data_IF_331531024578
#
_entry.id   IF_331531024578
#
_cell.length_a   1.000
_cell.length_b   1.000
_cell.length_c   1.000
_cell.angle_alpha   90.00
_cell.angle_beta   90.00
_cell.angle_gamma   90.00
#
_symmetry.space_group_name_H-M   'P 1'
#
loop_
_entity.id
_entity.type
_entity.pdbx_description
1 polymer ?
#
# COMPACT_ATOMS: atom_id res chain seq x y z
N UNK A 1 -25.72 8.67 20.25
CA UNK A 1 -24.61 9.04 20.86
C UNK A 1 -24.15 10.33 20.22
N UNK A 2 -23.56 11.20 20.26
CA UNK A 2 -22.93 12.35 20.02
C UNK A 2 -21.00 12.11 19.66
N UNK A 3 -20.51 11.71 18.19
CA UNK A 3 -19.30 11.69 18.79
C UNK A 3 -18.81 12.74 17.69
N UNK A 4 -17.63 12.94 18.15
CA UNK A 4 -16.54 13.98 17.37
C UNK A 4 -15.32 13.69 17.16
N UNK A 5 -14.39 13.68 15.62
CA UNK A 5 -13.12 13.70 15.45
C UNK A 5 -12.82 14.79 14.77
N UNK A 6 -12.05 16.09 15.52
CA UNK A 6 -11.24 17.38 15.14
C UNK A 6 -10.15 17.47 14.81
N UNK A 7 -9.75 18.35 14.61
CA UNK A 7 -8.27 19.03 15.87
C UNK A 7 -8.08 19.40 17.12
N UNK A 8 -7.59 19.06 18.14
CA UNK A 8 -7.47 19.26 18.96
C UNK A 8 -8.03 20.91 19.73
N UNK A 9 -8.02 21.24 20.53
CA UNK A 9 -8.58 22.69 20.95
C UNK A 9 -8.92 22.71 22.56
N UNK A 10 -9.47 23.90 23.06
CA UNK A 10 -9.62 23.75 24.60
C UNK A 10 -11.41 23.20 24.52
N UNK A 11 -12.06 22.78 23.94
CA UNK A 11 -13.22 21.95 24.18
C UNK A 11 -12.97 20.26 24.15
N UNK A 12 -12.20 19.98 23.06
CA UNK A 12 -11.81 18.37 22.98
C UNK A 12 -10.84 18.54 22.88
N UNK A 13 -9.45 18.24 24.02
CA UNK A 13 -8.71 18.11 24.48
C UNK A 13 -7.82 16.44 24.96
N UNK A 14 -8.62 16.13 24.51
CA UNK A 14 -8.41 14.26 24.34
C UNK A 14 -7.95 13.62 23.27
N UNK A 15 -6.06 14.13 23.00
CA UNK A 15 -5.79 13.33 21.53
C UNK A 15 -6.07 11.98 21.49
N UNK A 16 -6.84 11.60 20.36
CA UNK A 16 -6.76 10.46 19.87
C UNK A 16 -5.71 9.58 18.63
N UNK A 17 -5.39 10.65 17.90
CA UNK A 17 -4.55 10.21 17.02
C UNK A 17 -3.40 11.88 17.02
N UNK A 18 -2.01 11.54 17.16
CA UNK A 18 -1.04 12.59 16.66
C UNK A 18 -0.37 11.91 15.49
N UNK A 19 -0.17 12.91 14.30
CA UNK A 19 0.74 12.77 13.67
C UNK A 19 1.91 13.94 13.86
N UNK A 20 2.90 12.95 13.91
CA UNK A 20 4.35 13.89 13.75
C UNK A 20 5.11 13.43 12.43
N UNK A 21 5.04 14.91 11.55
CA UNK A 21 6.56 14.80 10.47
C UNK A 21 8.09 14.47 10.42
N UNK A 22 8.42 13.57 10.07
CA UNK A 22 9.87 13.22 10.28
C UNK A 22 10.56 12.49 9.35
N UNK A 23 11.77 13.26 9.60
CA UNK A 23 12.96 12.88 8.29
C UNK A 23 13.31 11.52 8.24
N UNK A 24 13.01 10.78 7.04
CA UNK A 24 13.36 9.42 7.05
C UNK A 24 14.66 8.71 7.38
N UNK A 25 15.70 9.85 6.86
CA UNK A 25 16.89 9.52 7.33
C UNK A 25 18.10 9.63 8.45
N UNK A 26 17.37 10.45 8.89
CA UNK A 26 18.10 11.17 9.98
C UNK A 26 16.87 10.40 11.45
N UNK A 27 15.47 10.31 11.66
CA UNK A 27 14.78 10.09 12.17
C UNK A 27 14.62 11.23 13.55
N UNK A 28 14.66 12.51 12.84
CA UNK A 28 13.83 14.17 13.27
C UNK A 28 13.08 14.20 13.11
N UNK A 29 12.20 15.12 13.73
CA UNK A 29 10.95 15.92 13.31
C UNK A 29 11.58 17.15 12.64
N UNK A 30 10.54 17.24 11.38
CA UNK A 30 11.30 18.03 10.11
C UNK A 30 10.71 19.38 10.92
N UNK A 31 11.68 20.43 10.42
CA UNK A 31 11.34 21.61 11.45
C UNK A 31 10.66 22.39 9.84
N UNK A 32 9.42 22.56 10.13
CA UNK A 32 8.33 23.08 9.16
C UNK A 32 8.33 24.47 9.09
N UNK A 33 9.29 25.43 10.01
CA UNK A 33 9.95 26.48 9.64
C UNK A 33 11.01 26.76 8.36
N UNK A 34 11.39 25.72 7.85
CA UNK A 34 12.11 25.66 6.89
C UNK A 34 11.73 24.96 5.58
N UNK A 35 10.93 23.77 5.91
CA UNK A 35 10.09 22.37 5.75
C UNK A 35 8.75 22.49 5.90
N UNK A 36 8.26 23.81 4.94
CA UNK A 36 6.64 24.01 5.45
C UNK A 36 5.77 22.36 5.05
N UNK A 37 5.11 22.02 6.06
CA UNK A 37 4.07 21.35 5.93
C UNK A 37 2.86 20.99 5.14
N UNK A 38 2.31 20.36 4.03
CA UNK A 38 1.34 20.01 3.90
C UNK A 38 0.62 18.66 4.40
N UNK A 39 -0.53 18.79 4.82
CA UNK A 39 -1.41 17.65 4.88
C UNK A 39 -3.06 17.46 4.32
N UNK A 40 -3.29 16.89 3.94
CA UNK A 40 -5.00 16.65 3.16
C UNK A 40 -5.92 15.50 4.09
N UNK A 41 -6.20 15.03 5.01
CA UNK A 41 -6.49 13.97 5.94
C UNK A 41 -8.42 14.07 5.12
N UNK A 42 -8.73 12.78 5.15
CA UNK A 42 -10.52 12.82 4.82
C UNK A 42 -10.24 11.83 6.27
N UNK A 43 -11.86 11.73 7.14
CA UNK A 43 -11.56 11.01 8.08
C UNK A 43 -13.38 10.47 7.49
N UNK A 44 -13.77 9.40 7.48
CA UNK A 44 -14.90 8.99 7.82
C UNK A 44 -15.19 7.88 9.15
N UNK A 45 -15.40 8.32 10.21
CA UNK A 45 -15.97 7.31 11.61
C UNK A 45 -17.03 7.73 12.10
N UNK A 46 -17.38 6.12 12.62
CA UNK A 46 -18.15 6.03 13.33
C UNK A 46 -18.51 5.08 14.67
N UNK A 47 -19.08 4.99 15.57
CA UNK A 47 -19.18 4.10 16.63
C UNK A 47 -19.87 3.39 16.85
N UNK A 48 -19.52 1.77 17.32
CA UNK A 48 -20.50 0.06 17.01
C UNK A 48 -19.96 -0.44 15.49
N UNK A 49 -21.38 -0.82 15.04
CA UNK A 49 -21.90 -1.22 13.80
C UNK A 49 -21.49 -0.24 12.23
N UNK A 50 -21.18 0.90 12.79
CA UNK A 50 -20.86 1.32 11.52
C UNK A 50 -22.62 2.04 10.89
N UNK A 51 -23.44 1.77 11.46
CA UNK A 51 -24.39 2.10 10.81
C UNK A 51 -25.39 3.63 10.47
N UNK A 52 -24.24 4.89 11.34
CA UNK A 52 -24.32 6.36 11.62
C UNK A 52 -22.68 6.25 11.25
N UNK A 53 -22.40 7.13 10.12
CA UNK A 53 -20.97 7.36 10.49
C UNK A 53 -21.26 8.74 10.19
N UNK A 54 -19.59 9.66 10.32
CA UNK A 54 -19.92 11.11 10.33
C UNK A 54 -18.44 11.65 9.24
N UNK A 55 -18.38 12.66 8.87
CA UNK A 55 -16.76 13.21 7.52
C UNK A 55 -16.54 13.88 8.54
N UNK A 56 -15.14 14.08 8.27
CA UNK A 56 -14.71 15.35 9.05
C UNK A 56 -13.60 15.41 7.84
N UNK A 57 -13.44 16.62 7.28
CA UNK A 57 -12.15 16.81 6.01
C UNK A 57 -11.24 18.19 6.96
N UNK A 58 -10.09 17.53 6.89
CA UNK A 58 -9.06 18.60 7.25
C UNK A 58 -8.28 18.81 6.16
N UNK A 59 -7.56 20.32 6.07
CA UNK A 59 -6.84 20.45 4.76
C UNK A 59 -5.56 21.56 5.18
N UNK A 60 -4.61 21.61 5.05
CA UNK A 60 -3.79 22.72 5.28
C UNK A 60 -2.46 22.84 4.79
N UNK A 61 -2.53 23.82 3.88
CA UNK A 61 -1.77 23.74 2.21
C UNK A 61 -0.35 24.11 2.75
N UNK A 62 -0.01 25.31 3.49
CA UNK A 62 1.41 25.59 4.13
C UNK A 62 1.21 25.52 5.58
N UNK A 63 2.10 25.72 6.17
CA UNK A 63 1.93 25.60 7.49
C UNK A 63 3.52 25.50 8.24
N UNK A 64 3.91 26.10 9.29
CA UNK A 64 4.87 25.83 10.09
C UNK A 64 4.84 25.16 11.36
N UNK A 65 3.54 23.62 10.92
CA UNK A 65 3.41 23.23 12.07
C UNK A 65 3.79 21.67 11.62
N UNK A 66 4.78 20.59 12.38
CA UNK A 66 4.99 19.24 11.83
C UNK A 66 4.17 18.47 12.56
N UNK A 67 3.33 18.80 13.46
CA UNK A 67 2.77 17.50 14.39
C UNK A 67 1.48 18.24 14.39
N UNK A 68 0.27 17.51 13.79
CA UNK A 68 -1.21 17.50 13.53
C UNK A 68 -1.76 16.38 14.56
N UNK A 69 -2.64 16.94 16.18
CA UNK A 69 -3.19 16.77 16.65
C UNK A 69 -4.67 16.52 16.30
N UNK A 70 -5.15 14.85 16.41
CA UNK A 70 -6.47 15.20 16.54
C UNK A 70 -7.35 14.30 17.37
N UNK A 71 -8.04 14.90 18.24
CA UNK A 71 -9.20 14.50 19.36
C UNK A 71 -10.28 14.41 19.10
N UNK A 72 -10.90 13.14 19.81
CA UNK A 72 -11.80 12.73 19.63
C UNK A 72 -12.94 12.81 21.28
N UNK A 73 -14.38 13.13 21.00
CA UNK A 73 -15.24 13.07 22.10
C UNK A 73 -16.78 12.17 21.74
N UNK A 74 -16.98 11.41 22.35
CA UNK A 74 -16.72 11.52 24.08
C UNK A 74 -15.56 10.63 23.94
N UNK A 75 -14.97 10.75 25.46
CA UNK A 75 -13.66 10.07 25.49
C UNK A 75 -13.42 8.57 25.95
N UNK A 76 -14.92 8.28 26.40
CA UNK A 76 -14.68 7.06 27.07
C UNK A 76 -15.73 5.81 25.94
N UNK A 77 -15.52 6.28 24.83
CA UNK A 77 -15.84 5.88 24.16
C UNK A 77 -14.85 4.87 22.89
N UNK A 78 -14.80 3.98 21.84
CA UNK A 78 -14.27 4.13 21.22
C UNK A 78 -14.64 3.92 19.64
N UNK A 79 -13.67 4.81 18.78
CA UNK A 79 -14.60 5.23 17.35
C UNK A 79 -13.65 4.43 16.61
N UNK A 80 -14.49 3.76 14.97
CA UNK A 80 -13.82 3.18 14.31
C UNK A 80 -13.93 4.34 13.12
N UNK A 81 -12.90 4.39 12.23
CA UNK A 81 -12.75 5.21 11.08
C UNK A 81 -11.91 4.30 10.52
N UNK A 82 -12.11 5.22 9.18
CA UNK A 82 -11.66 5.35 7.50
C UNK A 82 -10.48 6.66 7.44
N UNK A 83 -9.56 6.55 6.82
CA UNK A 83 -9.03 7.94 6.80
C UNK A 83 -7.91 8.00 5.54
N UNK A 84 -8.13 8.54 4.76
CA UNK A 84 -7.18 8.98 3.43
C UNK A 84 -7.25 10.10 3.89
N UNK A 85 -5.22 10.12 3.86
CA UNK A 85 -3.87 11.33 3.89
C UNK A 85 -3.43 11.52 2.92
N UNK A 86 -3.14 12.39 2.28
CA UNK A 86 -2.26 13.10 1.45
C UNK A 86 -0.92 14.05 2.59
N UNK A 87 0.27 13.94 2.08
CA UNK A 87 0.69 14.26 3.03
C UNK A 87 2.32 14.82 2.30
N UNK A 88 2.42 16.01 2.41
CA UNK A 88 3.99 16.44 1.97
C UNK A 88 5.01 17.48 2.88
N UNK A 89 6.01 17.99 2.46
CA UNK A 89 6.80 18.77 2.82
C UNK A 89 7.69 19.27 1.84
N UNK A 90 7.97 20.53 2.00
CA UNK A 90 9.16 21.53 0.81
C UNK A 90 10.37 20.71 0.96
N UNK A 91 10.86 20.73 -0.33
CA UNK A 91 11.76 19.41 -0.64
C UNK A 91 11.51 17.33 -0.07
N UNK A 92 11.09 17.14 0.15
CA UNK A 92 10.16 16.09 0.39
C UNK A 92 9.24 15.47 -0.31
N UNK A 93 9.39 14.20 -1.18
CA UNK A 93 8.58 13.62 -1.49
C UNK A 93 7.11 13.35 -1.05
N UNK A 94 6.33 13.25 -1.73
CA UNK A 94 4.66 13.24 -1.18
C UNK A 94 4.35 11.71 -1.27
N UNK A 95 3.69 11.37 -0.40
CA UNK A 95 3.30 10.00 0.67
C UNK A 95 1.84 10.10 0.86
N UNK A 96 1.36 8.96 0.80
CA UNK A 96 -0.05 8.95 1.48
C UNK A 96 -0.34 8.25 2.59
N UNK A 97 -1.15 8.18 3.51
CA UNK A 97 -1.34 7.57 4.82
C UNK A 97 -2.66 6.94 4.68
N UNK A 98 -3.05 5.71 5.24
CA UNK A 98 -4.78 5.14 5.41
C UNK A 98 -5.12 4.34 6.69
N UNK A 99 -6.10 4.68 7.42
CA UNK A 99 -6.81 3.85 8.19
C UNK A 99 -7.90 3.09 7.48
N UNK A 100 -7.57 1.71 7.53
CA UNK A 100 -8.94 1.22 7.16
C UNK A 100 -9.84 0.34 8.51
N UNK A 101 -10.71 0.80 8.64
CA UNK A 101 -11.36 0.11 9.99
C UNK A 101 -10.36 0.14 11.28
N UNK A 102 -9.47 1.29 11.20
CA UNK A 102 -8.64 1.28 12.67
C UNK A 102 -9.89 1.74 13.72
N UNK A 103 -9.54 1.07 15.06
CA UNK A 103 -9.77 1.85 16.13
C UNK A 103 -9.26 3.08 17.15
N UNK A 104 -9.96 4.03 17.27
CA UNK A 104 -9.16 5.35 18.04
C UNK A 104 -10.15 5.31 19.78
N UNK A 105 -9.42 5.21 20.14
CA UNK A 105 -9.88 5.49 21.82
C UNK A 105 -9.07 6.87 22.90
N UNK A 106 -9.52 6.65 24.30
CA UNK A 106 -8.37 8.12 24.48
C UNK A 106 -6.98 7.49 24.97
N UNK A 107 -6.71 6.28 24.13
CA UNK A 107 -4.58 6.32 24.12
C UNK A 107 -4.42 6.65 23.13
N UNK A 108 -3.65 8.06 23.05
CA UNK A 108 -3.16 8.66 21.93
C UNK A 108 -2.35 7.68 21.16
N UNK A 109 -2.53 7.37 19.70
CA UNK A 109 -1.89 7.06 18.47
C UNK A 109 -0.69 7.73 17.75
N UNK A 110 0.38 7.46 18.68
CA UNK A 110 1.40 8.64 17.71
C UNK A 110 1.46 7.28 16.54
N UNK A 111 2.05 8.68 15.28
CA UNK A 111 1.90 8.26 13.88
C UNK A 111 3.06 8.96 13.79
N UNK A 112 4.59 8.51 13.17
CA UNK A 112 5.76 9.25 12.77
C UNK A 112 4.85 9.11 10.67
N UNK A 113 4.70 9.84 10.49
CA UNK A 113 4.97 10.33 9.07
C UNK A 113 6.33 10.98 8.77
N UNK A 114 6.90 9.28 7.90
CA UNK A 114 8.31 9.50 7.92
C UNK A 114 8.39 9.95 6.14
N UNK A 115 8.90 11.20 6.10
CA UNK A 115 9.29 11.76 4.26
C UNK A 115 10.45 11.68 4.06
N UNK A 116 10.82 10.95 2.70
CA UNK A 116 12.36 10.55 2.00
C UNK A 116 12.59 12.76 1.25
N UNK A 117 13.80 13.12 0.92
CA UNK A 117 13.86 14.10 0.47
C UNK A 117 13.77 13.92 -0.81
N UNK A 118 13.52 14.77 -1.84
CA UNK A 118 13.48 14.77 -3.01
C UNK A 118 15.22 14.52 -3.53
N UNK A 119 15.80 14.83 -2.86
CA UNK A 119 17.41 14.15 -3.67
C UNK A 119 17.42 12.94 -3.15
N UNK A 120 17.01 12.29 -2.57
CA UNK A 120 17.43 10.63 -2.26
C UNK A 120 16.24 10.08 -2.74
N UNK A 121 15.59 10.77 -3.23
CA UNK A 121 14.44 9.84 -3.31
C UNK A 121 13.93 9.68 -5.32
N UNK A 122 13.55 8.25 -5.32
CA UNK A 122 13.29 7.72 -6.77
C UNK A 122 11.94 7.13 -7.05
N UNK A 123 11.27 7.24 -7.87
CA UNK A 123 9.92 7.28 -8.43
C UNK A 123 9.72 5.91 -8.68
N UNK A 124 9.16 5.15 -8.11
CA UNK A 124 8.89 3.86 -8.95
C UNK A 124 7.35 3.27 -8.90
N UNK A 125 7.28 2.72 -10.13
CA UNK A 125 5.98 2.29 -10.46
C UNK A 125 5.82 1.02 -9.78
N UNK A 126 4.41 0.77 -8.96
CA UNK A 126 4.23 -0.61 -8.70
C UNK A 126 3.10 -1.37 -9.50
N UNK A 127 3.34 -2.54 -9.38
CA UNK A 127 2.19 -3.16 -10.09
C UNK A 127 2.28 -4.52 -8.62
N UNK A 128 0.87 -5.07 -8.32
CA UNK A 128 0.29 -6.17 -7.43
C UNK A 128 -0.34 -6.95 -8.06
N UNK A 129 0.13 -8.07 -8.06
CA UNK A 129 -0.74 -9.24 -9.00
C UNK A 129 -1.03 -10.75 -7.64
N UNK A 130 -1.59 -11.23 -8.16
CA UNK A 130 -2.18 -12.52 -7.69
C UNK A 130 -1.96 -13.36 -8.97
N UNK A 131 -0.95 -14.28 -9.22
CA UNK A 131 -0.64 -15.30 -10.50
C UNK A 131 -0.91 -14.45 -11.50
N UNK A 132 -1.47 -13.85 -12.75
CA UNK A 132 -1.75 -13.13 -13.86
C UNK A 132 -2.65 -12.09 -13.59
N UNK A 133 -3.54 -12.33 -12.85
CA UNK A 133 -4.63 -10.68 -12.49
C UNK A 133 -3.97 -9.80 -11.78
N UNK A 134 -4.48 -8.55 -11.81
CA UNK A 134 -4.22 -7.49 -11.10
C UNK A 134 -4.91 -7.56 -9.96
N UNK A 135 -4.12 -7.03 -8.58
CA UNK A 135 -4.67 -7.14 -7.18
C UNK A 135 -5.32 -5.24 -6.78
N UNK A 136 -6.01 -5.23 -7.30
CA UNK A 136 -6.75 -3.94 -6.87
C UNK A 136 -7.62 -3.56 -5.73
N UNK A 137 -7.44 -2.66 -5.25
CA UNK A 137 -8.09 -2.05 -3.75
C UNK A 137 -7.66 -2.67 -2.71
N UNK A 138 -6.09 -2.71 -2.82
CA UNK A 138 -5.45 -3.58 -1.76
C UNK A 138 -4.43 -2.31 -0.90
N UNK A 139 -4.41 -2.17 -0.38
CA UNK A 139 -3.58 -1.54 1.15
C UNK A 139 -2.31 -2.42 1.05
N UNK A 140 -1.29 -1.26 0.42
CA UNK A 140 0.01 -2.20 0.71
C UNK A 140 0.80 -0.89 1.66
N UNK A 141 0.87 -1.63 2.75
CA UNK A 141 1.83 -1.14 3.50
C UNK A 141 3.25 -1.22 3.60
N UNK A 142 4.27 0.05 3.38
CA UNK A 142 5.65 -0.19 2.52
C UNK A 142 6.52 0.30 3.98
N UNK A 143 7.19 -0.42 4.20
CA UNK A 143 8.53 -0.28 5.33
C UNK A 143 9.96 -0.40 4.99
N UNK A 144 10.20 0.90 5.55
CA UNK A 144 11.85 0.34 5.07
C UNK A 144 12.88 0.03 6.14
N UNK A 145 13.63 -0.64 5.98
CA UNK A 145 14.51 -1.28 6.74
C UNK A 145 15.64 -0.41 6.96
N UNK A 146 15.54 0.31 8.57
CA UNK A 146 16.99 0.88 9.17
C UNK A 146 18.07 0.07 9.61
N UNK A 147 18.96 -0.37 8.83
CA UNK A 147 20.04 -0.76 9.77
C UNK A 147 20.94 -0.19 11.01
N UNK A 148 20.56 0.66 11.08
CA UNK A 148 21.39 1.21 12.45
C UNK A 148 20.51 0.87 13.17
N UNK A 149 19.40 0.54 13.41
CA UNK A 149 18.41 0.19 14.34
C UNK A 149 17.95 -1.41 14.49
N UNK A 150 18.42 -1.49 13.44
CA UNK A 150 17.94 -3.48 12.96
C UNK A 150 15.94 -3.66 13.10
N UNK A 151 15.55 -2.26 12.56
CA UNK A 151 14.07 -2.31 13.02
C UNK A 151 13.21 -1.94 11.31
N UNK A 152 12.47 -2.06 11.17
CA UNK A 152 11.16 -1.77 10.05
C UNK A 152 10.59 -0.86 11.04
N UNK A 153 10.37 0.87 9.79
CA UNK A 153 9.27 1.93 10.02
C UNK A 153 8.57 2.06 8.64
N UNK A 154 7.19 2.53 8.67
CA UNK A 154 6.34 2.50 7.87
C UNK A 154 7.07 4.19 7.11
N UNK A 155 7.25 4.16 6.16
CA UNK A 155 7.42 4.93 5.51
C UNK A 155 6.16 5.81 4.40
N UNK A 156 5.09 4.76 4.07
CA UNK A 156 4.04 5.03 3.39
C UNK A 156 3.09 4.04 3.21
N UNK A 157 1.77 4.38 3.01
CA UNK A 157 0.67 3.31 2.85
C UNK A 157 0.02 3.85 1.61
N UNK A 158 -0.19 2.76 0.67
CA UNK A 158 -0.54 2.97 -0.95
C UNK A 158 -1.82 2.31 -1.24
N UNK A 159 -2.71 2.78 -2.03
CA UNK A 159 -4.10 1.96 -2.48
C UNK A 159 -4.07 1.26 -3.60
N UNK A 160 -4.01 0.13 -4.38
CA UNK A 160 -3.92 -0.16 -5.51
C UNK A 160 -5.27 0.22 -6.22
N UNK A 161 -4.82 0.40 -7.47
CA UNK A 161 -5.88 1.44 -8.20
C UNK A 161 -6.65 0.41 -9.21
N UNK A 162 -7.58 0.32 -10.21
CA UNK A 162 -7.94 -0.57 -10.67
C UNK A 162 -7.26 -1.43 -11.81
N UNK A 163 -6.62 -1.04 -12.06
CA UNK A 163 -5.04 -2.22 -13.14
C UNK A 163 -4.01 -2.54 -11.86
N UNK A 164 -4.78 -2.15 -10.57
CA UNK A 164 -3.32 -3.41 -9.41
C UNK A 164 -1.88 -2.60 -9.36
N UNK A 165 -2.10 -1.04 -10.04
CA UNK A 165 -0.92 -0.57 -9.65
C UNK A 165 -0.96 0.77 -8.63
N UNK A 166 0.56 1.42 -8.38
CA UNK A 166 0.44 2.40 -7.41
C UNK A 166 1.74 3.22 -7.77
N UNK A 167 2.03 4.24 -7.83
CA UNK A 167 3.37 5.32 -7.74
C UNK A 167 3.81 5.47 -6.11
N UNK A 168 5.28 5.26 -5.49
CA UNK A 168 5.99 5.58 -4.40
C UNK A 168 7.66 6.01 -4.92
N UNK A 169 7.73 6.91 -3.82
CA UNK A 169 9.15 7.87 -4.02
C UNK A 169 9.68 6.80 -3.18
N UNK A 170 10.80 5.75 -3.58
CA UNK A 170 12.14 5.01 -2.51
C UNK A 170 13.49 5.59 -2.63
N UNK A 171 14.19 5.22 -1.85
CA UNK A 171 15.30 5.41 -1.57
C UNK A 171 16.57 4.15 -1.85
N UNK A 172 17.25 4.27 -3.12
CA UNK A 172 17.76 3.25 -4.16
C UNK A 172 18.90 2.11 -3.17
N UNK A 173 18.77 1.36 -3.50
CA UNK A 173 19.52 0.31 -2.62
C UNK A 173 19.31 -0.22 -1.33
N UNK A 174 17.91 0.17 -0.63
CA UNK A 174 17.41 -0.14 0.35
C UNK A 174 16.35 -1.38 0.60
N UNK A 175 16.44 -1.75 1.47
CA UNK A 175 15.61 -2.97 1.59
C UNK A 175 14.15 -2.70 2.26
N UNK A 176 13.45 -2.99 1.41
CA UNK A 176 11.77 -2.84 2.15
C UNK A 176 11.16 -3.78 2.20
N UNK A 177 9.90 -3.66 3.13
CA UNK A 177 8.88 -4.69 3.38
C UNK A 177 7.31 -4.06 3.02
N UNK A 178 6.86 -5.23 2.38
CA UNK A 178 5.23 -4.40 1.42
C UNK A 178 4.03 -5.48 2.08
N UNK A 179 3.95 -5.12 3.37
CA UNK A 179 2.26 -5.96 3.64
C UNK A 179 1.00 -5.48 3.06
N UNK A 180 0.61 -6.32 2.45
CA UNK A 180 -0.67 -6.47 1.31
C UNK A 180 -2.01 -6.56 2.43
N UNK A 181 -2.64 -5.44 2.32
CA UNK A 181 -4.55 -6.24 3.06
C UNK A 181 -5.31 -5.57 1.60
N UNK A 182 -6.30 -6.66 1.73
CA UNK A 182 -7.80 -5.91 1.14
C UNK A 182 -8.71 -6.82 1.75
N UNK A 183 -9.58 -5.89 1.76
CA UNK A 183 -11.39 -5.86 2.82
C UNK A 183 -10.64 -6.69 4.22
N UNK A 184 -9.30 -5.91 4.91
CA UNK A 184 -9.16 -6.83 6.16
C UNK A 184 -8.23 -7.87 6.50
N UNK A 185 -8.75 -8.83 5.22
CA UNK A 185 -7.77 -9.86 5.18
C UNK A 185 -6.11 -9.56 4.61
N UNK A 186 -5.21 -10.01 5.13
CA UNK A 186 -3.86 -10.05 4.90
C UNK A 186 -3.60 -11.12 4.04
N UNK A 187 -2.99 -10.68 2.71
CA UNK A 187 -2.47 -11.59 1.72
C UNK A 187 -1.07 -11.74 2.13
N UNK A 188 -0.12 -11.55 3.11
CA UNK A 188 1.29 -11.68 3.57
C UNK A 188 1.95 -10.37 3.31
N UNK A 189 3.01 -10.39 3.00
CA UNK A 189 4.40 -9.27 3.47
C UNK A 189 5.78 -10.18 2.48
N UNK A 190 5.67 -8.79 1.42
CA UNK A 190 7.41 -9.52 0.74
C UNK A 190 8.00 -8.31 1.16
N UNK A 191 9.40 -9.20 0.55
CA UNK A 191 10.53 -7.89 1.02
C UNK A 191 11.21 -7.97 -0.48
N UNK A 192 11.60 -6.51 -0.92
CA UNK A 192 12.77 -6.25 -1.84
C UNK A 192 13.87 -5.71 -1.73
N UNK A 193 14.56 -5.22 -2.57
CA UNK A 193 15.38 -4.34 -2.76
C UNK A 193 15.03 -3.31 -3.56
N UNK A 194 14.78 -2.06 -3.84
CA UNK A 194 14.58 -0.66 -4.50
C UNK A 194 15.90 -0.55 -5.42
N UNK A 195 15.95 -1.74 -6.53
CA UNK A 195 16.64 -1.31 -7.68
C UNK A 195 16.25 -0.85 -8.65
N UNK A 196 17.10 -0.10 -9.45
CA UNK A 196 16.42 0.52 -10.67
C UNK A 196 17.44 0.65 -11.53
N UNK A 197 17.89 -0.52 -12.65
CA UNK A 197 18.54 -0.60 -13.75
C UNK A 197 18.36 -0.20 -15.34
N UNK A 198 17.55 0.35 -14.94
CA UNK A 198 16.78 0.93 -16.28
C UNK A 198 15.35 1.98 -15.71
N UNK A 199 15.20 3.17 -16.38
CA UNK A 199 14.17 4.01 -15.84
C UNK A 199 13.36 3.58 -17.34
N UNK A 200 11.91 3.38 -16.99
CA UNK A 200 10.76 3.77 -15.46
C UNK A 200 11.37 2.73 -14.24
N UNK A 201 11.58 3.01 -13.21
CA UNK A 201 12.18 2.40 -12.52
C UNK A 201 10.42 1.21 -11.94
N UNK A 202 10.43 -0.03 -12.29
CA UNK A 202 9.57 -0.87 -11.52
C UNK A 202 9.56 -2.43 -10.55
N UNK A 203 8.73 -2.25 -9.57
CA UNK A 203 8.82 -3.13 -8.85
C UNK A 203 7.29 -3.71 -8.64
N UNK A 204 7.62 -5.23 -9.27
CA UNK A 204 6.14 -6.16 -9.12
C UNK A 204 6.23 -6.64 -7.73
N UNK A 205 5.09 -6.70 -6.86
CA UNK A 205 5.03 -7.09 -5.94
C UNK A 205 3.37 -8.56 -6.15
N UNK A 206 4.27 -10.03 -6.08
CA UNK A 206 3.52 -10.99 -6.39
C UNK A 206 3.19 -11.72 -5.14
N UNK A 207 1.61 -12.10 -4.85
CA UNK A 207 1.39 -12.17 -3.70
C UNK A 207 1.19 -14.04 -3.77
N UNK A 208 0.84 -14.56 -4.67
CA UNK A 208 1.14 -15.59 -4.72
C UNK A 208 2.05 -16.41 -5.69
N UNK A 209 3.42 -17.76 -5.36
CA UNK A 209 3.81 -18.05 -6.60
C UNK A 209 2.91 -18.30 -8.17
N UNK A 210 3.37 -17.33 -8.84
CA UNK A 210 3.02 -17.28 -10.20
C UNK A 210 2.94 -19.44 -10.55
N UNK A 211 1.28 -19.60 -11.00
CA UNK A 211 1.65 -20.98 -11.13
C UNK A 211 2.95 -21.29 -12.04
N UNK A 212 4.10 -22.14 -11.82
CA UNK A 212 5.01 -22.19 -12.44
C UNK A 212 4.71 -22.83 -13.46
N UNK A 213 3.38 -23.67 -13.92
CA UNK A 213 2.56 -24.40 -14.96
C UNK A 213 1.27 -23.80 -15.28
N UNK A 214 1.01 -23.29 -16.29
CA UNK A 214 -0.53 -22.55 -16.73
C UNK A 214 -1.20 -24.12 -16.66
N UNK A 215 -0.72 -25.02 -16.63
CA UNK A 215 -1.55 -26.27 -17.12
C UNK A 215 -1.61 -27.30 -15.67
N UNK A 216 -1.41 -26.72 -14.48
CA UNK A 216 -1.81 -27.41 -13.46
C UNK A 216 -3.10 -27.85 -13.17
N UNK A 217 -4.22 -26.89 -13.75
CA UNK A 217 -5.48 -27.72 -13.51
C UNK A 217 -6.18 -28.55 -14.90
N UNK A 218 -4.83 -27.97 -15.61
CA UNK A 218 -5.01 -29.03 -17.14
C UNK A 218 -4.56 -30.66 -16.74
N UNK A 219 -3.64 -30.63 -16.17
CA UNK A 219 -3.42 -32.07 -15.41
C UNK A 219 -4.62 -33.01 -14.94
N UNK A 220 -4.81 -32.62 -13.99
CA UNK A 220 -5.84 -32.92 -12.60
C UNK A 220 -7.60 -33.54 -13.87
N UNK A 221 -7.96 -32.55 -14.47
CA UNK A 221 -8.87 -32.54 -15.39
C UNK A 221 -8.98 -33.71 -16.58
N UNK A 222 -7.87 -33.74 -17.64
CA UNK A 222 -7.20 -34.25 -19.07
C UNK A 222 -6.13 -34.93 -19.46
N UNK A 223 -5.50 -34.56 -18.28
CA UNK A 223 -3.90 -35.85 -18.44
C UNK A 223 -3.91 -36.97 -18.35
N UNK A 224 -4.66 -37.77 -18.44
CA UNK A 224 -4.98 -39.27 -18.49
C UNK A 224 -4.99 -39.70 -19.99
N UNK A 225 -5.12 -38.45 -21.46
CA UNK A 225 -5.13 -39.13 -21.89
C UNK A 225 -4.36 -37.86 -23.40
N UNK A 226 -3.88 -36.85 -23.27
CA UNK A 226 -3.12 -36.05 -23.78
C UNK A 226 -1.57 -35.81 -23.75
N UNK A 227 -1.27 -35.55 -25.27
CA UNK A 227 0.56 -35.15 -24.77
C UNK A 227 0.21 -33.63 -25.38
N UNK A 228 1.08 -32.89 -25.02
CA UNK A 228 1.06 -31.30 -25.43
C UNK A 228 2.30 -30.87 -25.87
N UNK A 229 2.93 -29.75 -26.77
CA UNK A 229 4.38 -29.33 -26.64
C UNK A 229 3.98 -27.90 -26.44
N UNK A 230 5.01 -26.85 -26.07
CA UNK A 230 4.82 -25.59 -26.44
C UNK A 230 6.29 -25.41 -27.02
N UNK A 231 6.78 -24.66 -28.12
CA UNK A 231 8.00 -24.36 -28.93
C UNK A 231 8.02 -22.96 -29.03
N UNK A 232 8.71 -22.18 -28.28
CA UNK A 232 8.87 -20.77 -28.99
C UNK A 232 10.51 -20.42 -29.71
N UNK A 233 10.25 -20.12 -30.67
CA UNK A 233 11.40 -19.60 -31.79
C UNK A 233 11.77 -18.33 -31.47
N UNK A 234 12.73 -18.37 -30.80
CA UNK A 234 13.59 -16.99 -30.66
C UNK A 234 13.83 -15.89 -31.89
N UNK A 235 14.26 -16.51 -32.93
CA UNK A 235 14.57 -15.85 -34.73
C UNK A 235 13.61 -15.54 -35.19
N UNK A 236 12.23 -16.70 -35.19
CA UNK A 236 10.98 -15.91 -36.01
C UNK A 236 10.09 -15.06 -34.90
N UNK A 237 10.29 -14.94 -33.49
CA UNK A 237 9.47 -14.80 -32.46
C UNK A 237 7.86 -15.51 -32.32
N UNK A 238 7.86 -16.70 -33.10
CA UNK A 238 6.49 -17.80 -32.92
C UNK A 238 6.77 -18.40 -31.77
N UNK A 239 5.56 -18.68 -30.96
CA UNK A 239 5.30 -19.46 -30.47
C UNK A 239 4.62 -20.74 -31.43
N UNK A 240 5.00 -21.46 -30.83
CA UNK A 240 4.43 -23.01 -31.62
C UNK A 240 3.61 -24.14 -30.45
N UNK A 241 2.29 -23.99 -30.11
CA UNK A 241 1.85 -25.03 -29.32
C UNK A 241 1.26 -26.52 -30.23
N UNK A 242 1.43 -27.33 -29.75
CA UNK A 242 1.25 -28.71 -30.08
C UNK A 242 0.64 -29.03 -29.42
N UNK A 243 -0.78 -29.99 -29.79
CA UNK A 243 -1.66 -30.31 -29.00
C UNK A 243 -2.13 -32.11 -29.91
N UNK A 244 -2.29 -33.30 -29.38
CA UNK A 244 -1.87 -34.49 -29.40
C UNK A 244 -3.18 -35.06 -28.11
N UNK A 245 -4.09 -35.06 -28.84
CA UNK A 245 -4.87 -36.05 -27.99
C UNK A 245 -4.93 -37.68 -28.28
N UNK A 246 -4.24 -38.56 -27.53
CA UNK A 246 -3.82 -39.91 -27.74
C UNK A 246 -5.00 -40.39 -27.67
N UNK A 247 -6.16 -40.08 -27.23
CA UNK A 247 -7.58 -40.98 -27.06
C UNK A 247 -8.56 -41.35 -28.16
N UNK A 248 -8.31 -40.11 -29.07
CA UNK A 248 -8.82 -39.85 -30.24
C UNK A 248 -10.04 -39.61 -29.51
N UNK A 249 -10.94 -39.21 -28.83
CA UNK A 249 -12.32 -38.76 -28.15
C UNK A 249 -12.74 -37.29 -27.98
N UNK A 250 -11.40 -36.46 -28.17
CA UNK A 250 -11.82 -35.09 -28.41
C UNK A 250 -12.62 -34.32 -29.43
N UNK A 251 -13.76 -33.96 -29.52
CA UNK A 251 -14.12 -33.52 -30.33
C UNK A 251 -14.10 -32.04 -30.94
N UNK A 252 -13.67 -31.13 -30.01
CA UNK A 252 -13.36 -29.49 -29.97
C UNK A 252 -12.12 -29.56 -29.25
N UNK A 253 -11.29 -28.46 -29.32
CA UNK A 253 -10.46 -28.13 -28.28
C UNK A 253 -9.97 -26.27 -28.61
N UNK A 254 -10.55 -25.51 -27.40
CA UNK A 254 -10.09 -24.32 -27.28
C UNK A 254 -8.85 -23.72 -26.72
N UNK A 255 -8.23 -22.87 -27.11
CA UNK A 255 -6.73 -21.81 -26.30
C UNK A 255 -7.56 -21.00 -25.89
N UNK A 256 -8.05 -20.36 -24.78
CA UNK A 256 -8.60 -19.14 -24.56
C UNK A 256 -7.39 -18.68 -24.03
#
# INVERSE_FOLDING_TARGET
>A
SYVVLNMCNSTYDQVAVNFTFMDEVTNTELNASSNATTINAFFNYWLGTGTVSKNHSYTNLTNNQSQYEFCMFPTWETIYNNMDMEYEAIAYSPRTYYFRNASLSNITNEIALNLLSTADSVKFFFEVRQGMSPFTDAVVTISKYFIGEGVYRTVGIRETDDVGEFIEYLDLDKKYKYSIVRDGVSYGTITKVANCEEAPCEITLQLEEAETDLWSGFYDVFAHGIAYSLVYNSTTKNVTFTFNDLTGLAQHFRLE
#
